data_IF_371494738936
#
_entry.id   IF_371494738936
#
_cell.length_a   1.000
_cell.length_b   1.000
_cell.length_c   1.000
_cell.angle_alpha   90.00
_cell.angle_beta   90.00
_cell.angle_gamma   90.00
#
_symmetry.space_group_name_H-M   'P 1'
#
loop_
_entity.id
_entity.type
_entity.pdbx_description
1 polymer ?
#
# COMPACT_ATOMS: atom_id res chain seq x y z
N UNK A 1 -12.85 8.86 1.12
CA UNK A 1 -12.98 8.39 -0.51
C UNK A 1 -12.97 9.55 -1.63
N UNK A 2 -12.63 8.89 -2.77
CA UNK A 2 -13.27 10.06 -3.84
C UNK A 2 -12.97 8.88 -5.09
N UNK A 3 -13.71 9.06 -5.90
CA UNK A 3 -14.25 8.20 -7.42
C UNK A 3 -14.35 9.49 -8.54
N UNK A 4 -14.24 8.55 -9.62
CA UNK A 4 -14.04 9.31 -11.13
C UNK A 4 -12.83 10.52 -10.96
N UNK A 5 -13.41 11.63 -11.03
CA UNK A 5 -12.41 13.07 -11.27
C UNK A 5 -12.00 13.30 -9.95
N UNK A 6 -10.73 12.60 -10.11
CA UNK A 6 -9.63 12.69 -8.90
C UNK A 6 -9.31 14.28 -8.76
N UNK A 7 -8.98 15.27 -8.31
CA UNK A 7 -8.14 16.21 -7.70
C UNK A 7 -7.21 16.38 -8.21
N UNK A 8 -6.55 17.18 -9.20
CA UNK A 8 -5.54 17.82 -9.95
C UNK A 8 -4.20 16.72 -9.54
N UNK A 9 -3.91 17.00 -8.11
CA UNK A 9 -2.55 16.69 -7.58
C UNK A 9 -2.92 15.46 -7.70
N UNK A 10 -3.83 14.44 -7.61
CA UNK A 10 -3.71 12.90 -7.44
C UNK A 10 -3.68 13.03 -9.06
N UNK A 11 -4.17 13.39 -9.83
CA UNK A 11 -4.07 12.93 -11.41
C UNK A 11 -1.79 12.88 -11.58
N UNK A 12 -1.28 14.33 -11.13
CA UNK A 12 -0.30 14.26 -11.52
C UNK A 12 0.46 13.48 -10.33
N UNK A 13 -0.23 12.90 -9.44
CA UNK A 13 0.80 11.70 -8.15
C UNK A 13 0.84 10.48 -9.39
N UNK A 14 -0.54 10.22 -10.31
CA UNK A 14 -0.66 9.37 -10.51
C UNK A 14 0.49 9.22 -11.94
N UNK A 15 0.59 10.59 -13.05
CA UNK A 15 0.99 10.27 -13.72
C UNK A 15 2.38 10.30 -13.35
N UNK A 16 3.46 10.72 -12.02
CA UNK A 16 4.37 10.97 -11.78
C UNK A 16 4.89 9.01 -11.27
N UNK A 17 3.82 8.17 -10.75
CA UNK A 17 3.45 7.18 -10.59
C UNK A 17 3.95 5.91 -11.94
N UNK A 18 3.18 6.59 -12.78
CA UNK A 18 3.25 5.68 -14.57
C UNK A 18 5.00 6.16 -14.75
N UNK A 19 5.24 7.56 -15.16
CA UNK A 19 6.93 7.20 -15.52
C UNK A 19 8.01 6.69 -14.64
N UNK A 20 7.82 6.72 -13.19
CA UNK A 20 8.57 5.94 -12.78
C UNK A 20 8.70 4.31 -12.85
N UNK A 21 7.06 4.06 -12.89
CA UNK A 21 7.08 2.61 -13.23
C UNK A 21 7.87 2.21 -14.46
N UNK A 22 7.54 2.99 -15.49
CA UNK A 22 7.51 2.74 -16.94
C UNK A 22 9.40 2.87 -17.17
N UNK A 23 10.26 3.53 -16.30
CA UNK A 23 11.78 3.53 -16.44
C UNK A 23 12.17 2.32 -15.40
N UNK A 24 11.09 1.66 -14.83
CA UNK A 24 11.90 0.65 -13.53
C UNK A 24 12.16 -0.64 -14.07
N UNK A 25 13.67 -0.93 -14.05
CA UNK A 25 14.21 -2.26 -14.23
C UNK A 25 13.91 -3.41 -13.09
N UNK A 26 13.18 -2.70 -12.25
CA UNK A 26 12.87 -4.31 -11.29
C UNK A 26 12.33 -5.37 -11.77
N UNK A 27 12.20 -6.60 -11.46
CA UNK A 27 11.89 -7.86 -11.87
C UNK A 27 11.18 -8.51 -10.43
N UNK A 28 9.95 -8.90 -10.51
CA UNK A 28 9.08 -8.30 -11.38
C UNK A 28 8.81 -6.96 -11.38
N UNK A 29 8.42 -6.64 -12.89
CA UNK A 29 7.96 -5.35 -12.99
C UNK A 29 6.73 -4.91 -12.07
N UNK A 30 7.05 -3.33 -11.72
CA UNK A 30 6.33 -2.96 -10.20
C UNK A 30 4.66 -2.93 -10.90
N UNK A 31 4.55 -2.51 -11.74
CA UNK A 31 3.16 -2.40 -12.30
C UNK A 31 3.12 -3.47 -13.89
N UNK A 32 2.31 -4.70 -14.19
CA UNK A 32 2.33 -4.92 -15.20
C UNK A 32 1.94 -3.93 -16.38
N UNK A 33 2.86 -3.81 -17.47
CA UNK A 33 2.68 -3.42 -18.52
C UNK A 33 1.14 -3.09 -19.23
N UNK A 34 0.40 -4.22 -19.10
CA UNK A 34 -1.05 -3.93 -19.67
C UNK A 34 -2.29 -3.07 -18.59
N UNK A 35 -1.51 -2.83 -17.24
CA UNK A 35 -2.09 -2.10 -16.54
C UNK A 35 -1.71 -0.61 -16.48
N UNK A 36 -0.36 -0.50 -16.63
CA UNK A 36 0.71 0.76 -17.16
C UNK A 36 0.09 1.83 -17.77
N UNK A 37 -0.39 1.43 -19.06
CA UNK A 37 -0.77 2.05 -20.13
C UNK A 37 -2.23 2.72 -19.86
N UNK A 38 -3.02 2.50 -18.60
CA UNK A 38 -4.54 2.71 -18.72
C UNK A 38 -5.00 3.80 -18.44
N UNK A 39 -5.92 4.26 -18.98
CA UNK A 39 -6.59 5.27 -19.02
C UNK A 39 -7.80 5.44 -18.32
N UNK A 40 -8.09 6.23 -17.37
CA UNK A 40 -7.02 7.10 -16.43
C UNK A 40 -6.17 5.73 -15.65
N UNK A 41 -4.86 5.60 -15.30
CA UNK A 41 -4.09 4.42 -14.57
C UNK A 41 -5.22 4.36 -13.27
N UNK A 42 -5.66 5.29 -12.68
CA UNK A 42 -6.51 5.28 -11.19
C UNK A 42 -7.63 6.08 -11.45
N UNK A 43 -8.70 5.44 -11.36
CA UNK A 43 -9.97 6.04 -11.11
C UNK A 43 -10.64 6.22 -9.76
N UNK A 44 -9.55 5.93 -8.60
CA UNK A 44 -9.93 5.99 -6.59
C UNK A 44 -8.93 6.13 -6.06
N UNK A 45 -9.48 6.94 -5.26
CA UNK A 45 -8.46 7.52 -4.48
C UNK A 45 -9.14 7.53 -2.91
N UNK A 46 -8.18 7.16 -1.65
CA UNK A 46 -8.34 6.69 -0.32
C UNK A 46 -7.76 7.36 0.35
N UNK A 47 -7.68 8.11 1.16
CA UNK A 47 -7.11 9.10 2.16
C UNK A 47 -7.48 8.11 3.50
N UNK A 48 -5.88 7.65 4.14
CA UNK A 48 -6.58 7.41 5.46
C UNK A 48 -5.71 8.17 6.27
N UNK A 49 -6.37 8.65 7.43
CA UNK A 49 -5.34 9.46 8.83
C UNK A 49 -5.49 8.33 10.40
N UNK A 50 -3.86 8.55 10.39
CA UNK A 50 -4.12 7.12 11.43
C UNK A 50 -3.46 8.62 12.83
N UNK A 51 -4.57 8.52 13.58
CA UNK A 51 -4.29 9.18 14.96
C UNK A 51 -3.34 8.24 15.92
N UNK A 52 -1.82 8.98 16.25
CA UNK A 52 -1.05 8.26 17.18
C UNK A 52 -2.07 7.87 18.83
N UNK A 53 -1.61 6.50 19.39
CA UNK A 53 -1.94 6.34 20.11
C UNK A 53 -1.36 7.24 21.55
N UNK A 54 -1.52 7.27 22.69
CA UNK A 54 -0.82 8.98 23.71
C UNK A 54 0.77 8.59 23.32
N UNK A 55 1.23 9.56 23.01
CA UNK A 55 3.06 10.17 22.85
C UNK A 55 3.09 9.97 21.07
N UNK A 56 3.18 10.78 20.55
CA UNK A 56 4.53 11.59 20.32
C UNK A 56 4.22 11.23 18.28
N UNK A 57 5.00 12.27 17.76
CA UNK A 57 4.94 12.47 15.91
C UNK A 57 5.86 11.17 15.45
N UNK A 58 5.57 10.59 14.31
CA UNK A 58 7.09 9.67 13.67
C UNK A 58 6.11 9.63 12.71
N UNK A 59 7.43 8.99 11.44
CA UNK A 59 7.28 9.10 9.81
C UNK A 59 7.03 7.75 9.32
N UNK A 60 7.34 6.60 10.17
CA UNK A 60 7.30 5.63 9.77
C UNK A 60 6.36 4.60 9.96
N UNK A 61 5.80 3.18 9.21
CA UNK A 61 4.85 2.33 9.72
C UNK A 61 5.09 1.17 9.50
N UNK A 62 4.71 -0.50 9.97
CA UNK A 62 4.85 -1.58 9.77
C UNK A 62 3.17 -1.65 8.87
N UNK A 63 3.98 -2.46 7.74
CA UNK A 63 2.31 -3.39 7.16
C UNK A 63 2.53 -4.53 7.62
N UNK A 64 2.34 -5.67 8.52
CA UNK A 64 2.69 -6.93 8.09
C UNK A 64 1.64 -7.60 6.57
N UNK A 65 2.42 -8.13 6.14
CA UNK A 65 1.81 -9.06 4.97
C UNK A 65 1.58 -10.40 5.30
N UNK A 66 0.71 -11.25 5.51
CA UNK A 66 0.43 -12.84 5.79
C UNK A 66 -0.01 -13.28 4.33
N UNK A 67 0.56 -14.34 3.83
CA UNK A 67 -0.54 -15.12 2.88
C UNK A 67 -1.60 -16.01 3.39
N UNK A 68 -2.33 -16.19 2.65
CA UNK A 68 -3.84 -16.60 3.34
C UNK A 68 -3.48 -17.78 3.30
N UNK A 69 -2.63 -19.02 2.70
CA UNK A 69 -3.20 -20.22 2.02
C UNK A 69 -2.27 -21.01 3.32
N UNK A 70 -2.26 -20.88 4.66
CA UNK A 70 -1.46 -21.80 5.59
C UNK A 70 -3.12 -22.43 5.65
N UNK A 71 -2.90 -23.82 5.21
CA UNK A 71 -3.76 -24.99 5.54
C UNK A 71 -3.59 -25.21 6.62
N UNK A 72 -4.90 -25.41 7.39
CA UNK A 72 -5.53 -25.78 9.07
C UNK A 72 -4.20 -27.29 9.26
N UNK A 73 -2.95 -26.75 9.94
CA UNK A 73 -2.02 -27.98 10.63
C UNK A 73 -0.53 -27.12 9.68
N UNK A 74 -0.82 -25.92 9.25
CA UNK A 74 0.70 -25.32 8.94
C UNK A 74 1.05 -24.34 10.08
N UNK A 75 2.55 -24.22 9.71
CA UNK A 75 2.77 -23.39 11.06
C UNK A 75 2.39 -21.91 10.75
N UNK A 76 2.12 -21.14 11.60
CA UNK A 76 1.55 -19.89 11.68
C UNK A 76 1.67 -18.89 10.66
N UNK A 77 0.62 -18.72 9.66
CA UNK A 77 1.47 -18.10 8.19
C UNK A 77 2.64 -16.85 8.42
N UNK A 78 3.64 -16.81 7.29
CA UNK A 78 4.33 -16.22 7.46
C UNK A 78 4.17 -14.47 7.42
N UNK A 79 4.47 -13.73 8.63
CA UNK A 79 4.17 -12.32 8.77
C UNK A 79 5.30 -12.11 7.70
N UNK A 80 5.28 -11.24 7.17
CA UNK A 80 6.53 -10.37 6.38
C UNK A 80 6.32 -8.58 6.98
N UNK A 81 7.25 -8.82 7.75
CA UNK A 81 6.66 -6.98 8.14
C UNK A 81 7.58 -6.28 7.50
N UNK A 82 6.94 -5.12 6.53
CA UNK A 82 7.37 -4.18 5.69
C UNK A 82 7.38 -2.95 6.47
N UNK A 83 8.58 -2.13 6.99
CA UNK A 83 8.99 -0.88 6.64
C UNK A 83 8.34 0.18 5.80
N UNK A 84 7.53 1.17 6.37
CA UNK A 84 7.01 2.43 5.38
C UNK A 84 7.32 3.92 5.84
N UNK A 85 8.38 4.35 5.22
CA UNK A 85 8.64 5.38 5.27
C UNK A 85 7.20 6.27 4.84
N UNK A 86 8.20 7.57 5.07
CA UNK A 86 7.24 8.95 4.74
C UNK A 86 7.37 9.01 2.88
N UNK A 87 6.77 9.44 2.42
CA UNK A 87 6.75 9.64 0.80
C UNK A 87 7.23 8.34 0.25
N UNK A 88 7.05 7.10 0.93
CA UNK A 88 7.66 5.68 0.16
C UNK A 88 6.21 5.39 -0.31
N UNK A 89 6.49 4.72 -1.42
CA UNK A 89 5.44 4.06 -2.75
C UNK A 89 5.42 2.78 -2.04
N UNK A 90 4.29 2.05 -1.94
CA UNK A 90 4.39 0.73 -1.77
C UNK A 90 3.14 0.22 -3.00
N UNK A 91 3.40 -0.62 -3.78
CA UNK A 91 2.78 -1.44 -4.75
C UNK A 91 2.44 -2.73 -4.75
N UNK A 92 0.78 -3.03 -4.66
CA UNK A 92 0.67 -4.25 -4.49
C UNK A 92 0.23 -4.80 -5.75
N UNK A 93 0.75 -6.02 -6.66
CA UNK A 93 0.86 -6.82 -7.41
C UNK A 93 0.31 -8.51 -7.17
N UNK A 94 -0.37 -8.71 -8.22
CA UNK A 94 -0.15 -10.28 -8.24
C UNK A 94 -0.96 -10.91 -6.75
N UNK A 95 -0.13 -12.19 -6.34
CA UNK A 95 -0.35 -12.78 -5.32
C UNK A 95 -0.66 -11.86 -4.31
N UNK A 96 0.39 -10.97 -3.78
CA UNK A 96 0.50 -10.22 -2.65
C UNK A 96 -0.94 -9.24 -2.75
N UNK A 97 -1.34 -8.88 -3.53
CA UNK A 97 -2.50 -8.01 -3.49
C UNK A 97 -4.14 -8.91 -3.82
N UNK A 98 -3.67 -10.37 -3.76
CA UNK A 98 -5.59 -10.84 -4.20
C UNK A 98 -5.29 -12.14 -3.24
N UNK A 99 -4.41 -13.15 -2.77
CA UNK A 99 -3.85 -13.76 -1.48
C UNK A 99 -3.50 -13.52 -0.53
N UNK A 100 -3.17 -12.23 -0.05
CA UNK A 100 -2.61 -11.77 1.00
C UNK A 100 -3.35 -10.73 1.88
N UNK A 101 -3.20 -11.00 3.28
CA UNK A 101 -3.56 -9.85 4.10
C UNK A 101 -2.86 -8.85 4.15
N UNK A 102 -2.67 -7.61 4.35
CA UNK A 102 -2.47 -7.03 4.58
C UNK A 102 -3.00 -5.94 5.25
N UNK A 103 -2.17 -5.69 6.48
CA UNK A 103 -2.93 -4.24 7.49
C UNK A 103 -1.33 -3.43 7.99
N UNK A 104 -1.58 -2.32 8.38
CA UNK A 104 -0.69 -1.77 9.41
C UNK A 104 -1.24 -2.14 10.30
N UNK A 105 -0.26 -2.26 11.62
CA UNK A 105 -0.06 -2.44 12.82
C UNK A 105 -0.67 -1.38 13.75
N UNK A 106 -1.73 -1.40 14.21
CA UNK A 106 -2.14 -0.14 14.96
C UNK A 106 -2.19 -0.53 16.39
N UNK A 107 -1.59 -1.36 16.77
CA UNK A 107 -1.17 -1.44 18.35
C UNK A 107 -0.18 -0.33 19.03
N UNK A 108 -1.27 0.11 20.16
CA UNK A 108 -0.72 0.90 21.17
C UNK A 108 0.71 1.12 21.45
N UNK A 109 1.44 2.45 21.51
CA UNK A 109 2.70 1.96 22.34
C UNK A 109 3.94 1.87 20.89
N UNK A 110 4.91 1.07 21.31
CA UNK A 110 6.50 1.18 20.78
C UNK A 110 5.94 -0.30 19.57
N UNK A 111 6.55 -0.37 18.18
CA UNK A 111 7.18 -1.55 17.51
C UNK A 111 8.56 -1.65 17.43
N UNK A 112 8.96 -3.03 17.31
CA UNK A 112 10.47 -2.73 17.26
C UNK A 112 10.68 -3.57 15.40
N UNK A 113 11.31 -2.96 14.79
CA UNK A 113 12.08 -3.30 13.73
C UNK A 113 13.71 -2.98 13.56
N UNK A 114 14.16 -4.22 13.42
CA UNK A 114 15.76 -4.49 13.16
C UNK A 114 16.40 -4.33 14.76
N UNK A 115 15.81 -4.29 15.58
CA UNK A 115 16.48 -4.02 17.13
C UNK A 115 16.09 -2.27 17.13
N UNK A 116 15.99 -2.02 16.65
CA UNK A 116 14.94 -0.60 17.03
C UNK A 116 13.16 -0.13 17.34
N UNK A 117 13.69 0.72 18.32
CA UNK A 117 11.82 1.22 18.39
C UNK A 117 11.67 2.31 17.67
N UNK A 118 10.16 1.67 17.27
CA UNK A 118 9.05 2.85 16.08
C UNK A 118 8.77 3.16 16.84
N UNK A 119 8.29 4.28 17.31
CA UNK A 119 7.59 4.91 17.83
C UNK A 119 6.44 5.35 16.73
N UNK A 120 5.01 4.79 17.11
CA UNK A 120 3.76 5.73 16.22
C UNK A 120 3.79 6.72 16.18
N UNK A 121 3.17 7.92 15.27
CA UNK A 121 2.89 8.80 15.08
C UNK A 121 1.41 8.94 14.33
N UNK A 122 1.08 10.58 13.92
CA UNK A 122 0.17 11.21 13.13
C UNK A 122 0.42 10.71 11.65
N UNK A 123 -0.23 9.77 11.17
CA UNK A 123 0.43 9.12 9.42
C UNK A 123 -1.03 9.30 9.02
N UNK A 124 -0.93 9.84 7.06
CA UNK A 124 -1.52 9.98 6.70
C UNK A 124 -1.09 9.06 4.94
N UNK A 125 -1.83 8.26 4.46
CA UNK A 125 -1.19 7.21 3.53
C UNK A 125 -2.34 7.41 2.17
N UNK A 126 -1.96 8.07 1.38
CA UNK A 126 -2.65 7.86 0.31
C UNK A 126 -3.32 6.57 -0.59
N UNK A 127 -4.12 6.02 -1.12
CA UNK A 127 -3.81 4.97 -1.87
C UNK A 127 -4.98 5.33 -3.10
N UNK A 128 -4.32 4.88 -4.38
CA UNK A 128 -4.89 4.84 -5.50
C UNK A 128 -5.24 3.85 -6.29
N UNK A 129 -6.11 3.68 -6.52
CA UNK A 129 -6.42 2.10 -7.59
C UNK A 129 -7.45 2.37 -8.22
N UNK A 130 -7.29 1.43 -9.21
CA UNK A 130 -8.40 1.47 -10.53
C UNK A 130 -9.90 0.49 -10.39
N UNK A 131 -10.66 0.81 -9.95
CA UNK A 131 -12.00 -0.24 -9.77
C UNK A 131 -12.46 -1.16 -11.40
N UNK A 132 -12.34 -2.43 -11.05
CA UNK A 132 -12.39 -3.39 -12.19
C UNK A 132 -14.27 -2.55 -12.72
N UNK A 133 -14.14 -2.46 -13.62
CA UNK A 133 -15.67 -2.14 -14.28
C UNK A 133 -16.42 -3.38 -14.12
N UNK A 134 -18.11 -2.98 -13.72
CA UNK A 134 -18.69 -4.76 -13.62
C UNK A 134 -18.77 -4.84 -15.44
N UNK A 135 -18.92 -6.27 -15.61
CA UNK A 135 -19.33 -6.81 -16.70
C UNK A 135 -20.50 -6.01 -17.13
N UNK A 136 -20.75 -5.22 -18.36
CA UNK A 136 -21.63 -4.86 -18.75
C UNK A 136 -22.72 -6.13 -19.23
N UNK A 137 -24.17 -6.49 -18.52
CA UNK A 137 -25.12 -7.55 -18.67
C UNK A 137 -25.37 -7.29 -19.92
#
# INVERSE_FOLDING_TARGET
MRFGDLPIWASDLSDLIQEAAAVSDAEPHPIPGHLLWRDPLFDQLIVNVYAPGEVVPMRNGLLPLAAADAGEGSPSPAKIPVLLHPGSLMVLSGEARYRWEHGIDRRPGFQMWEGEELRQGRRTSITLRRLRRSPSG
#
